data_IF_300011502215
#
_entry.id   IF_300011502215
#
_cell.length_a   1.000
_cell.length_b   1.000
_cell.length_c   1.000
_cell.angle_alpha   90.00
_cell.angle_beta   90.00
_cell.angle_gamma   90.00
#
_symmetry.space_group_name_H-M   'P 1'
#
loop_
_entity.id
_entity.type
_entity.pdbx_description
1 polymer ?
#
# COMPACT_ATOMS: atom_id res chain seq x y z
N UNK A 1 18.60 -10.66 11.67
CA UNK A 1 18.77 -11.45 10.18
C UNK A 1 17.65 -12.06 10.16
N UNK A 2 16.48 -12.06 9.26
CA UNK A 2 15.32 -12.72 9.20
C UNK A 2 14.99 -12.94 7.63
N UNK A 3 13.89 -14.83 7.60
CA UNK A 3 13.69 -14.06 5.82
C UNK A 3 12.32 -13.55 5.59
N UNK A 4 11.98 -12.79 4.58
CA UNK A 4 11.07 -12.28 4.37
C UNK A 4 10.87 -12.44 2.65
N UNK A 5 9.35 -13.22 2.20
CA UNK A 5 8.80 -13.03 1.66
C UNK A 5 8.01 -11.83 0.96
N UNK A 6 8.03 -11.70 -0.51
CA UNK A 6 7.18 -10.29 -0.58
C UNK A 6 6.28 -11.01 -2.01
N UNK A 7 4.92 -11.13 -2.08
CA UNK A 7 4.23 -11.41 -2.48
C UNK A 7 3.49 -10.33 -3.37
N UNK A 8 4.05 -9.82 -4.58
CA UNK A 8 4.27 -8.96 -5.11
C UNK A 8 5.48 -7.52 -5.13
N UNK A 9 6.29 -8.02 -5.96
CA UNK A 9 6.89 -7.38 -6.88
C UNK A 9 7.06 -6.48 -7.84
N UNK A 10 6.08 -5.56 -7.47
CA UNK A 10 5.63 -4.20 -8.22
C UNK A 10 6.02 -3.15 -7.81
N UNK A 11 5.66 -1.78 -7.76
CA UNK A 11 5.51 -0.31 -7.42
C UNK A 11 6.61 -0.33 -6.44
N UNK A 12 5.78 -1.10 -5.59
CA UNK A 12 6.42 -0.56 -3.91
C UNK A 12 7.48 -1.90 -3.25
N UNK A 13 6.96 -3.58 -4.33
CA UNK A 13 7.55 -4.70 -3.45
C UNK A 13 8.46 -4.37 -3.88
N UNK A 14 9.31 -4.23 -5.11
CA UNK A 14 11.05 -4.33 -5.27
C UNK A 14 11.27 -3.11 -5.12
N UNK A 15 10.98 -1.82 -4.58
CA UNK A 15 12.37 -1.09 -3.69
C UNK A 15 12.20 -1.85 -2.23
N UNK A 16 11.30 -2.33 -1.96
CA UNK A 16 11.33 -2.79 -0.37
C UNK A 16 11.98 -3.88 -0.29
N UNK A 17 12.25 -4.77 -1.22
CA UNK A 17 12.92 -6.17 -1.30
C UNK A 17 14.16 -5.55 -1.31
N UNK A 18 14.71 -4.53 -2.28
CA UNK A 18 16.28 -3.80 -1.95
C UNK A 18 16.63 -3.12 -0.97
N UNK A 19 16.11 -2.87 -0.10
CA UNK A 19 16.03 -1.94 1.02
C UNK A 19 16.35 -2.92 2.11
N UNK A 20 15.47 -3.88 2.01
CA UNK A 20 15.69 -4.73 3.04
C UNK A 20 16.51 -5.68 2.62
N UNK A 21 16.98 -5.85 1.52
CA UNK A 21 18.59 -7.09 1.15
C UNK A 21 19.60 -6.04 1.68
N UNK A 22 20.00 -4.52 2.14
CA UNK A 22 20.93 -3.73 2.59
C UNK A 22 20.69 -3.77 3.69
N UNK A 23 19.49 -4.31 4.06
CA UNK A 23 19.04 -4.05 5.87
C UNK A 23 20.02 -5.56 5.93
N UNK A 24 20.70 -6.24 5.55
CA UNK A 24 21.02 -7.75 5.50
C UNK A 24 19.70 -8.82 5.83
N UNK A 25 19.09 -8.21 5.29
CA UNK A 25 17.63 -9.59 5.65
C UNK A 25 17.65 -10.42 4.09
N UNK A 26 17.36 -11.72 4.28
CA UNK A 26 17.58 -12.67 3.09
C UNK A 26 15.76 -12.35 2.48
N UNK A 27 15.76 -12.01 1.09
CA UNK A 27 14.09 -11.59 0.60
C UNK A 27 13.96 -12.36 -0.65
N UNK A 28 13.02 -12.45 -0.39
CA UNK A 28 12.32 -13.55 -1.55
C UNK A 28 10.90 -12.96 -1.84
N UNK A 29 10.37 -13.05 -3.24
CA UNK A 29 9.34 -12.34 -4.10
C UNK A 29 8.71 -12.95 -4.77
N UNK A 30 7.46 -12.73 -5.58
CA UNK A 30 6.77 -13.30 -6.47
C UNK A 30 6.63 -11.71 -7.30
N UNK A 31 6.45 -12.62 -8.71
CA UNK A 31 5.95 -11.66 -9.67
C UNK A 31 5.21 -12.07 -10.56
N UNK A 32 4.34 -11.21 -11.49
CA UNK A 32 2.86 -12.19 -12.45
C UNK A 32 3.88 -12.26 -13.74
N UNK A 33 5.35 -11.34 -13.90
CA UNK A 33 5.57 -10.81 -15.15
C UNK A 33 6.93 -12.09 -15.67
N UNK A 34 6.83 -12.62 -16.55
CA UNK A 34 7.72 -14.07 -16.82
C UNK A 34 8.62 -12.72 -17.03
N UNK A 35 9.16 -11.58 -18.03
CA UNK A 35 9.72 -10.88 -17.98
C UNK A 35 10.64 -10.17 -17.17
N UNK A 36 9.93 -9.65 -15.87
CA UNK A 36 10.39 -9.20 -15.01
C UNK A 36 11.53 -10.09 -13.92
N UNK A 37 10.80 -11.47 -14.06
CA UNK A 37 11.56 -12.60 -13.35
C UNK A 37 12.81 -12.84 -13.39
N UNK A 38 13.46 -12.71 -15.01
CA UNK A 38 14.84 -13.00 -14.70
C UNK A 38 15.43 -12.36 -14.70
N UNK A 39 14.92 -10.25 -14.71
CA UNK A 39 15.50 -9.06 -14.29
C UNK A 39 15.94 -9.54 -12.99
N UNK A 40 15.04 -9.38 -12.12
CA UNK A 40 14.93 -9.69 -10.42
C UNK A 40 15.97 -10.77 -10.09
N UNK A 41 16.04 -11.98 -10.67
CA UNK A 41 16.62 -13.33 -10.22
C UNK A 41 18.37 -12.71 -10.53
N UNK A 42 18.58 -11.98 -11.39
CA UNK A 42 20.15 -11.95 -12.16
C UNK A 42 20.00 -10.43 -11.03
N UNK A 43 19.54 -9.41 -10.65
CA UNK A 43 20.31 -8.80 -9.41
C UNK A 43 19.88 -9.27 -7.90
N UNK A 44 19.54 -10.50 -7.90
CA UNK A 44 19.87 -11.08 -6.65
C UNK A 44 19.30 -11.53 -5.80
N UNK A 45 17.79 -11.49 -6.67
CA UNK A 45 16.48 -11.56 -5.74
C UNK A 45 15.93 -12.69 -5.79
N UNK A 46 15.82 -13.91 -5.05
CA UNK A 46 15.29 -14.83 -4.95
C UNK A 46 13.60 -14.64 -5.35
N UNK A 47 13.70 -15.39 -6.95
CA UNK A 47 11.58 -14.69 -7.38
C UNK A 47 11.07 -16.06 -7.79
N UNK A 48 9.71 -16.00 -7.29
CA UNK A 48 8.90 -17.04 -8.55
C UNK A 48 7.88 -16.17 -9.16
N UNK A 49 7.37 -17.33 -10.31
CA UNK A 49 5.60 -16.62 -10.85
C UNK A 49 5.04 -16.91 -9.92
N UNK A 50 4.04 -15.80 -9.97
CA UNK A 50 2.47 -16.37 -8.85
C UNK A 50 1.54 -15.33 -8.96
N UNK A 51 0.68 -16.07 -9.50
CA UNK A 51 -0.39 -14.87 -10.03
C UNK A 51 -1.72 -15.76 -9.31
N UNK A 52 -2.63 -14.76 -8.49
CA UNK A 52 -3.89 -15.17 -7.96
C UNK A 52 -4.94 -14.94 -8.41
N UNK A 53 -5.83 -15.77 -9.70
CA UNK A 53 -6.40 -16.20 -9.80
C UNK A 53 -7.84 -16.70 -10.39
N UNK A 54 -8.47 -16.70 -9.20
CA UNK A 54 -8.34 -16.56 -7.55
C UNK A 54 -7.17 -17.27 -7.04
N UNK A 55 -7.45 -18.20 -7.50
CA UNK A 55 -6.39 -19.77 -7.15
C UNK A 55 -4.47 -19.31 -7.24
N UNK A 56 -4.36 -19.87 -6.60
CA UNK A 56 -2.58 -19.60 -6.76
C UNK A 56 -2.02 -20.50 -8.37
N UNK A 57 -1.47 -19.65 -9.17
CA UNK A 57 -0.88 -20.06 -10.49
C UNK A 57 0.42 -19.77 -10.15
N UNK A 58 1.13 -20.44 -10.33
CA UNK A 58 2.81 -19.94 -10.85
C UNK A 58 3.29 -21.74 -10.81
N UNK A 59 4.74 -20.94 -10.83
CA UNK A 59 6.03 -22.10 -10.50
C UNK A 59 7.08 -21.93 -9.63
N UNK A 60 7.41 -23.04 -8.64
CA UNK A 60 8.40 -22.52 -7.31
C UNK A 60 7.28 -22.23 -6.47
N UNK A 61 6.66 -21.06 -6.66
CA UNK A 61 5.91 -20.09 -5.45
C UNK A 61 5.92 -20.84 -4.08
N UNK A 62 5.46 -21.84 -4.13
CA UNK A 62 5.73 -22.79 -2.41
C UNK A 62 6.67 -21.89 -1.64
N UNK A 63 8.12 -22.55 -1.97
CA UNK A 63 8.94 -21.74 -1.32
C UNK A 63 8.99 -20.29 -0.75
N UNK A 64 8.00 -19.15 -1.48
CA UNK A 64 8.07 -18.08 -0.61
C UNK A 64 6.89 -18.26 0.28
N UNK A 65 6.24 -18.85 0.62
CA UNK A 65 5.69 -19.57 1.93
C UNK A 65 6.79 -20.16 3.36
N UNK A 66 7.97 -20.36 3.04
CA UNK A 66 8.38 -20.79 4.16
C UNK A 66 10.00 -19.82 4.52
N UNK A 67 9.09 -18.75 5.37
CA UNK A 67 9.70 -17.52 5.48
C UNK A 67 9.14 -16.93 6.81
N UNK A 68 9.92 -16.38 7.81
CA UNK A 68 10.16 -15.97 8.79
C UNK A 68 8.73 -14.63 8.80
N UNK A 69 8.84 -13.88 7.36
CA UNK A 69 7.76 -13.02 7.66
C UNK A 69 7.23 -12.88 6.32
N UNK A 70 6.25 -12.67 6.41
CA UNK A 70 5.26 -12.83 4.81
C UNK A 70 4.83 -10.72 4.44
N UNK A 71 5.38 -10.74 3.51
CA UNK A 71 4.44 -9.15 3.14
C UNK A 71 3.45 -9.07 2.12
N UNK A 72 2.73 -9.12 2.21
CA UNK A 72 1.61 -9.37 1.04
C UNK A 72 0.69 -8.28 0.41
N UNK A 73 1.71 -7.64 -0.84
CA UNK A 73 1.11 -6.78 -1.53
C UNK A 73 0.57 -6.77 -2.63
N UNK A 74 -0.29 -7.52 -2.57
CA UNK A 74 -1.27 -7.94 -3.77
C UNK A 74 -2.43 -7.03 -4.10
N UNK A 75 -3.03 -5.88 -4.99
CA UNK A 75 -3.47 -4.90 -5.59
C UNK A 75 -5.09 -5.43 -5.77
N UNK A 76 -5.93 -5.21 -5.18
CA UNK A 76 -7.06 -5.30 -5.31
C UNK A 76 -8.14 -5.31 -6.68
N UNK A 77 -7.66 -4.60 -7.55
CA UNK A 77 -8.20 -4.53 -8.97
C UNK A 77 -9.50 -4.34 -9.20
N UNK A 78 -10.18 -3.73 -8.43
CA UNK A 78 -11.75 -3.70 -8.01
C UNK A 78 -12.43 -3.30 -9.55
N UNK A 79 -11.77 -2.44 -10.50
CA UNK A 79 -12.42 -2.45 -11.49
C UNK A 79 -12.53 -3.40 -13.06
N UNK A 80 -11.51 -4.42 -12.40
CA UNK A 80 -11.43 -5.23 -13.51
C UNK A 80 -11.41 -6.73 -13.48
N UNK A 81 -12.20 -7.21 -11.85
CA UNK A 81 -12.23 -8.15 -11.57
C UNK A 81 -13.97 -8.31 -10.63
N UNK A 82 -14.56 -9.49 -10.82
CA UNK A 82 -15.75 -9.86 -9.89
C UNK A 82 -15.64 -9.47 -8.52
N UNK A 83 -17.08 -9.11 -7.95
CA UNK A 83 -16.88 -8.63 -6.39
C UNK A 83 -16.63 -9.82 -5.89
N UNK A 84 -15.85 -9.96 -4.50
CA UNK A 84 -15.44 -10.73 -3.72
C UNK A 84 -14.16 -11.65 -4.22
N UNK A 85 -14.05 -11.69 -6.09
CA UNK A 85 -12.84 -12.08 -6.11
C UNK A 85 -11.29 -11.38 -5.24
N UNK A 86 -11.06 -10.40 -5.00
CA UNK A 86 -9.76 -10.04 -3.70
C UNK A 86 -10.51 -10.76 -3.00
N UNK A 87 -11.48 -11.00 -2.15
CA UNK A 87 -11.50 -11.83 -1.03
C UNK A 87 -11.19 -13.34 -1.07
N UNK A 88 -11.20 -13.95 -2.52
CA UNK A 88 -10.98 -15.28 -2.68
C UNK A 88 -9.19 -15.74 -2.89
N UNK A 89 -8.47 -13.99 -3.40
CA UNK A 89 -7.41 -14.24 -3.34
C UNK A 89 -6.69 -14.79 -2.43
N UNK A 90 -7.21 -13.70 -1.06
CA UNK A 90 -6.49 -13.43 0.35
C UNK A 90 -7.20 -14.68 1.13
N UNK A 91 -8.25 -15.48 0.60
CA UNK A 91 -8.31 -16.72 1.61
C UNK A 91 -6.91 -17.61 1.05
N UNK A 92 -6.83 -17.65 -0.27
CA UNK A 92 -5.88 -18.70 -0.86
C UNK A 92 -4.67 -17.82 0.08
N UNK A 93 -4.04 -16.82 -0.06
CA UNK A 93 -2.90 -16.76 0.72
C UNK A 93 -3.25 -17.16 2.27
N UNK A 94 -3.89 -16.86 2.86
CA UNK A 94 -3.93 -17.19 4.42
C UNK A 94 -3.69 -18.52 4.26
N UNK A 95 -4.50 -19.41 3.44
CA UNK A 95 -4.48 -20.84 3.53
C UNK A 95 -3.07 -21.34 3.67
N UNK A 96 -2.48 -20.90 2.55
CA UNK A 96 -1.25 -20.73 2.28
C UNK A 96 0.17 -20.88 3.14
N UNK A 97 -0.35 -19.78 3.60
CA UNK A 97 0.59 -19.19 4.59
C UNK A 97 0.49 -20.12 5.90
N UNK A 98 -0.83 -20.22 6.41
CA UNK A 98 -1.18 -21.74 7.47
C UNK A 98 -0.15 -23.21 7.51
N UNK A 99 -0.94 -23.33 6.17
CA UNK A 99 -1.07 -24.75 5.73
C UNK A 99 1.50 -24.49 6.10
N UNK A 100 1.68 -23.43 5.58
CA UNK A 100 3.79 -23.94 5.44
C UNK A 100 3.92 -22.83 7.32
N UNK A 101 3.01 -22.57 7.85
CA UNK A 101 3.38 -22.14 9.47
C UNK A 101 4.33 -20.80 9.26
N UNK A 102 3.75 -19.90 8.65
CA UNK A 102 4.15 -18.48 8.35
C UNK A 102 3.33 -17.65 9.39
N UNK A 103 4.59 -17.08 10.84
CA UNK A 103 4.52 -16.80 12.20
C UNK A 103 4.28 -15.28 11.69
N UNK A 104 4.53 -14.75 10.91
CA UNK A 104 4.18 -13.08 10.98
C UNK A 104 3.77 -12.56 9.42
N UNK A 105 2.82 -12.06 9.46
CA UNK A 105 2.41 -11.77 8.04
C UNK A 105 2.46 -9.66 8.03
N UNK A 106 2.38 -9.05 6.81
CA UNK A 106 2.17 -7.95 6.99
C UNK A 106 1.39 -7.60 5.52
N UNK A 107 0.06 -7.09 5.95
CA UNK A 107 -0.82 -7.04 4.74
C UNK A 107 -0.81 -5.52 4.22
N UNK A 108 -0.79 -4.96 3.22
CA UNK A 108 -0.66 -3.92 2.33
C UNK A 108 -2.17 -3.71 2.24
N UNK A 109 -3.39 -2.92 3.36
CA UNK A 109 -4.00 -2.11 3.23
C UNK A 109 -4.52 -1.29 2.41
N UNK A 110 -5.34 -0.42 2.37
CA UNK A 110 -5.62 1.03 2.07
C UNK A 110 -6.69 2.06 3.03
N UNK A 111 -6.52 3.14 3.23
CA UNK A 111 -6.89 4.05 3.70
C UNK A 111 -8.99 4.17 3.07
N UNK A 112 -8.77 3.37 1.92
CA UNK A 112 -9.99 3.87 1.20
C UNK A 112 -11.54 2.91 2.15
N UNK A 113 -10.63 1.71 3.14
CA UNK A 113 -11.90 1.55 4.39
C UNK A 113 -12.25 2.38 4.71
N UNK A 114 -11.95 3.46 5.30
CA UNK A 114 -12.29 5.00 5.72
C UNK A 114 -13.63 4.83 5.14
N UNK A 115 -14.88 5.97 5.59
CA UNK A 115 -15.30 6.84 4.32
C UNK A 115 -15.07 7.85 4.61
N UNK A 116 -15.58 8.69 3.57
CA UNK A 116 -15.28 10.16 3.43
C UNK A 116 -16.62 11.08 3.78
N UNK A 117 -16.66 11.43 4.92
CA UNK A 117 -17.75 12.02 5.99
C UNK A 117 -17.14 13.28 6.27
N UNK A 118 -16.47 13.74 5.93
CA UNK A 118 -15.37 15.33 6.71
C UNK A 118 -15.47 15.25 7.89
N UNK A 119 -14.58 14.31 7.85
CA UNK A 119 -14.28 14.11 9.51
C UNK A 119 -12.27 13.52 9.38
N UNK A 120 -12.13 13.91 10.96
CA UNK A 120 -10.66 13.09 10.98
C UNK A 120 -11.03 11.86 11.37
N UNK A 121 -9.80 10.94 11.40
CA UNK A 121 -9.80 9.53 11.19
C UNK A 121 -8.81 8.84 11.62
N UNK A 122 -8.31 8.20 12.56
CA UNK A 122 -7.31 6.86 12.91
C UNK A 122 -7.74 5.71 12.76
N UNK A 123 -6.94 4.96 13.40
CA UNK A 123 -6.97 3.33 13.61
C UNK A 123 -8.10 2.86 14.32
N UNK A 124 -8.65 3.57 15.07
CA UNK A 124 -9.20 3.30 16.15
C UNK A 124 -10.88 3.34 15.68
N UNK A 125 -11.05 3.91 14.34
CA UNK A 125 -12.47 4.29 13.86
C UNK A 125 -13.12 2.89 13.83
N UNK A 126 -14.36 2.91 13.94
CA UNK A 126 -15.19 1.12 14.22
C UNK A 126 -15.83 1.03 12.47
N UNK A 127 -14.94 0.10 11.66
CA UNK A 127 -15.13 0.01 10.85
C UNK A 127 -16.06 -1.15 10.45
N UNK A 128 -17.02 -1.03 9.86
CA UNK A 128 -18.19 -2.16 9.60
C UNK A 128 -18.97 -2.22 7.87
N UNK A 129 -18.98 -3.00 7.55
CA UNK A 129 -19.43 -3.21 6.42
C UNK A 129 -20.70 -2.14 6.01
N UNK A 130 -21.13 -1.59 6.58
CA UNK A 130 -22.42 -0.60 6.14
C UNK A 130 -21.41 0.65 6.17
N UNK A 131 -20.45 0.91 6.85
CA UNK A 131 -20.28 2.22 6.59
C UNK A 131 -18.83 2.66 6.35
N UNK A 132 -17.76 1.50 5.70
CA UNK A 132 -16.40 1.26 4.76
C UNK A 132 -16.78 1.75 3.21
N UNK A 133 -15.93 2.58 3.31
CA UNK A 133 -15.33 3.01 2.04
C UNK A 133 -15.42 1.85 1.13
N UNK A 134 -14.94 1.01 1.37
CA UNK A 134 -14.46 0.23 0.51
C UNK A 134 -14.45 -1.70 0.82
N UNK A 135 -15.69 -2.10 1.26
CA UNK A 135 -16.14 -3.44 1.43
C UNK A 135 -15.08 -4.65 1.09
N UNK A 136 -14.66 -4.48 -0.30
CA UNK A 136 -13.60 -5.68 -0.46
C UNK A 136 -12.48 -5.46 -0.17
N UNK A 137 -11.99 -4.69 0.73
CA UNK A 137 -10.55 -4.72 1.30
C UNK A 137 -10.62 -4.44 2.90
N UNK A 138 -12.02 -4.02 3.16
CA UNK A 138 -12.60 -4.54 4.95
C UNK A 138 -12.50 -5.99 4.86
N UNK A 139 -13.40 -6.40 4.18
CA UNK A 139 -13.33 -8.29 3.85
C UNK A 139 -12.09 -8.70 3.87
N UNK A 140 -10.81 -8.47 3.30
CA UNK A 140 -9.55 -8.55 3.00
C UNK A 140 -9.14 -8.76 4.38
N UNK A 141 -9.08 -7.60 4.89
CA UNK A 141 -8.30 -7.10 6.36
C UNK A 141 -9.16 -8.28 7.39
N UNK A 142 -10.23 -8.38 7.42
CA UNK A 142 -11.26 -9.61 8.44
C UNK A 142 -10.68 -10.89 7.93
N UNK A 143 -10.36 -11.17 6.95
CA UNK A 143 -9.93 -12.79 6.41
C UNK A 143 -8.84 -13.09 7.05
N UNK A 144 -7.95 -12.15 7.03
CA UNK A 144 -6.69 -12.60 7.67
C UNK A 144 -6.68 -12.17 8.73
N UNK A 145 -7.26 -11.45 9.70
CA UNK A 145 -7.90 -11.54 11.43
C UNK A 145 -8.32 -12.64 11.90
N UNK A 146 -9.31 -13.26 11.04
CA UNK A 146 -10.37 -14.31 12.21
C UNK A 146 -9.28 -15.33 11.65
N UNK A 147 -9.27 -16.11 13.45
CA UNK A 147 -8.71 -17.81 13.43
C UNK A 147 -7.57 -17.84 12.87
N UNK A 148 -6.56 -16.47 13.21
CA UNK A 148 -5.05 -16.81 12.77
C UNK A 148 -4.43 -17.22 13.91
N UNK A 149 -3.48 -18.02 12.58
CA UNK A 149 -2.57 -18.64 13.95
C UNK A 149 -0.79 -17.89 14.12
N UNK A 150 -0.98 -16.31 13.36
CA UNK A 150 -0.03 -16.03 12.90
C UNK A 150 0.23 -14.51 13.39
N UNK A 151 1.04 -13.90 13.64
CA UNK A 151 1.05 -12.27 14.10
C UNK A 151 0.82 -11.15 12.78
N UNK A 152 -0.51 -10.69 12.57
CA UNK A 152 -0.67 -9.78 11.19
C UNK A 152 -0.22 -8.30 12.03
N UNK A 153 -0.04 -7.80 11.04
CA UNK A 153 0.16 -6.01 11.04
C UNK A 153 -0.55 -5.48 9.55
N UNK A 154 -1.46 -4.96 9.90
CA UNK A 154 -2.10 -4.09 8.34
C UNK A 154 -1.27 -2.55 8.41
N UNK A 155 -1.38 -2.25 7.43
CA UNK A 155 -0.99 -1.04 6.68
C UNK A 155 -2.03 -0.54 6.10
N UNK A 156 -2.60 0.17 6.51
CA UNK A 156 -3.65 0.92 5.83
C UNK A 156 -3.03 1.73 4.59
N UNK A 157 -2.04 1.77 3.65
CA UNK A 157 -1.80 3.11 2.64
C UNK A 157 -2.82 3.97 2.01
N UNK A 158 -2.14 5.34 2.33
CA UNK A 158 -3.00 6.44 1.59
C UNK A 158 -2.47 6.36 0.06
N UNK A 159 -2.73 7.15 -0.45
CA UNK A 159 -2.02 7.32 -2.18
C UNK A 159 -0.70 7.59 -2.16
N UNK A 160 -0.33 6.12 -2.68
CA UNK A 160 0.76 5.95 -2.84
C UNK A 160 1.48 6.66 -3.88
N UNK A 161 2.70 7.92 -3.67
CA UNK A 161 3.01 8.80 -4.50
C UNK A 161 4.21 8.60 -5.04
N UNK A 162 4.98 9.18 -6.00
CA UNK A 162 6.54 9.64 -6.03
C UNK A 162 6.78 8.45 -7.25
N UNK A 163 8.47 8.72 -7.82
CA UNK A 163 8.88 8.68 -8.73
C UNK A 163 7.96 9.07 -9.86
N UNK A 164 7.25 7.93 -11.00
CA UNK A 164 6.31 7.62 -11.95
C UNK A 164 4.87 8.49 -11.49
N UNK A 165 4.56 8.15 -10.09
CA UNK A 165 3.29 8.69 -10.00
C UNK A 165 2.79 9.80 -9.69
N UNK A 166 2.85 10.83 -10.45
CA UNK A 166 2.59 12.07 -9.81
C UNK A 166 1.27 12.50 -9.96
N UNK A 167 0.26 13.19 -9.18
CA UNK A 167 -0.88 13.28 -8.46
C UNK A 167 -1.74 14.13 -9.62
N UNK A 168 -0.79 14.87 -9.39
CA UNK A 168 -0.99 16.34 -10.89
C UNK A 168 -1.51 16.00 -12.37
N UNK A 169 -0.71 15.12 -12.95
CA UNK A 169 -0.15 14.47 -14.02
C UNK A 169 -1.62 13.64 -14.58
N UNK A 170 -2.57 13.25 -13.56
CA UNK A 170 -4.00 12.75 -13.90
C UNK A 170 -5.36 13.69 -14.13
N UNK A 171 -4.75 14.36 -13.67
CA UNK A 171 -5.90 16.09 -13.75
C UNK A 171 -5.06 16.60 -14.99
N UNK A 172 -4.63 16.81 -15.07
CA UNK A 172 -4.10 17.91 -16.15
C UNK A 172 -4.89 17.69 -17.62
N UNK A 173 -5.23 19.13 -17.65
CA UNK A 173 -6.24 19.27 -18.69
C UNK A 173 -7.62 19.28 -18.35
N UNK A 174 -8.03 18.34 -16.99
CA UNK A 174 -8.94 18.32 -17.15
C UNK A 174 -9.97 19.28 -16.30
N UNK A 175 -11.63 19.25 -16.88
CA UNK A 175 -12.47 20.20 -15.44
C UNK A 175 -13.27 19.87 -14.76
N UNK A 176 -13.43 20.93 -13.74
CA UNK A 176 -14.59 20.29 -12.68
C UNK A 176 -13.91 19.08 -12.07
N UNK A 177 -12.49 19.49 -11.46
CA UNK A 177 -11.69 18.49 -10.38
C UNK A 177 -11.92 18.62 -9.27
N UNK A 178 -12.10 18.38 -8.53
CA UNK A 178 -12.10 17.96 -6.52
C UNK A 178 -10.86 18.60 -6.07
N UNK A 179 -10.69 19.98 -5.92
CA UNK A 179 -9.43 20.68 -5.68
C UNK A 179 -9.74 20.74 -3.78
N UNK A 180 -11.08 21.05 -2.97
CA UNK A 180 -10.47 21.67 -1.60
C UNK A 180 -10.79 20.54 -0.64
N UNK A 181 -10.55 19.32 -1.18
CA UNK A 181 -10.28 18.17 -0.13
C UNK A 181 -8.86 18.26 0.44
N UNK A 182 -8.28 17.48 1.22
CA UNK A 182 -7.50 17.40 1.97
C UNK A 182 -6.68 15.80 1.39
N UNK A 183 -5.37 15.96 1.30
CA UNK A 183 -5.01 15.10 0.77
C UNK A 183 -4.26 14.03 1.95
N UNK A 184 -4.35 12.74 1.49
CA UNK A 184 -4.19 11.75 2.53
C UNK A 184 -2.98 10.98 1.65
N UNK A 185 -1.84 11.50 1.30
CA UNK A 185 -0.53 11.27 0.62
C UNK A 185 0.70 10.27 0.97
N UNK A 186 1.20 8.93 0.67
CA UNK A 186 2.31 9.07 1.08
C UNK A 186 3.71 8.78 0.12
N UNK A 187 4.97 9.20 0.10
CA UNK A 187 6.18 8.65 -1.01
C UNK A 187 6.38 7.55 -0.74
N UNK A 188 6.66 7.09 -1.71
CA UNK A 188 7.36 5.62 -1.99
C UNK A 188 8.46 5.96 -0.90
N UNK A 189 9.28 6.47 -0.76
CA UNK A 189 10.52 6.14 0.41
C UNK A 189 9.96 5.81 1.54
N UNK A 190 8.76 6.86 1.62
CA UNK A 190 8.59 6.49 3.42
C UNK A 190 7.29 5.18 3.54
N UNK A 191 7.04 4.94 2.63
CA UNK A 191 5.90 4.17 2.08
C UNK A 191 7.22 2.72 2.39
N UNK A 192 7.96 2.47 1.93
CA UNK A 192 9.29 1.12 2.33
C UNK A 192 9.91 1.53 3.55
N UNK A 193 10.27 2.72 4.01
CA UNK A 193 10.78 2.73 5.33
C UNK A 193 9.88 2.66 6.49
N UNK A 194 8.70 2.78 5.94
CA UNK A 194 7.64 2.25 6.91
C UNK A 194 7.31 1.13 7.33
N UNK A 195 7.44 0.00 5.86
CA UNK A 195 7.26 -1.33 6.00
C UNK A 195 8.39 -1.74 6.43
N UNK A 196 9.30 -1.52 6.23
CA UNK A 196 11.17 -2.18 7.31
C UNK A 196 11.20 -1.80 8.42
N UNK A 197 10.15 -0.74 8.85
CA UNK A 197 9.95 -0.64 10.13
C UNK A 197 9.77 -0.86 11.61
N UNK A 198 8.27 -1.83 10.64
CA UNK A 198 7.58 -2.54 11.15
C UNK A 198 8.09 -3.91 11.77
N UNK A 199 8.74 -4.17 10.79
CA UNK A 199 10.04 -5.79 10.62
C UNK A 199 10.84 -5.33 12.24
N UNK A 200 11.30 -3.84 11.50
CA UNK A 200 12.90 -3.32 12.39
C UNK A 200 12.56 -3.57 14.31
N UNK A 201 11.09 -2.88 14.21
CA UNK A 201 10.50 -2.84 15.59
C UNK A 201 9.85 -3.78 16.33
N UNK A 202 9.24 -4.66 15.59
CA UNK A 202 8.73 -5.44 15.81
C UNK A 202 7.27 -5.28 16.85
N UNK A 203 6.86 -4.51 15.52
CA UNK A 203 5.15 -3.40 16.08
C UNK A 203 3.87 -4.76 15.14
N UNK A 204 3.70 -5.86 15.38
CA UNK A 204 3.05 -6.91 15.43
C UNK A 204 1.58 -6.82 15.92
N UNK A 205 0.69 -7.21 15.43
CA UNK A 205 -0.86 -7.43 15.78
C UNK A 205 -1.59 -6.10 15.86
N UNK A 206 -1.00 -5.09 15.45
CA UNK A 206 -1.54 -3.80 14.76
C UNK A 206 -1.95 -3.49 13.38
N UNK A 207 -2.49 -2.08 13.74
CA UNK A 207 -3.12 -1.88 12.14
C UNK A 207 -2.30 -0.55 12.38
N UNK A 208 -1.90 0.15 11.34
CA UNK A 208 -1.00 1.29 11.19
C UNK A 208 -1.90 2.60 9.69
N UNK A 209 -2.37 3.43 9.72
CA UNK A 209 -1.95 4.31 8.61
C UNK A 209 -0.83 4.50 8.18
N UNK A 210 -0.46 4.33 6.87
CA UNK A 210 0.84 4.86 5.72
C UNK A 210 0.23 5.84 5.39
N UNK A 211 0.67 7.00 5.67
CA UNK A 211 0.25 8.58 5.21
C UNK A 211 0.99 9.72 5.92
N UNK A 212 1.45 10.54 4.62
CA UNK A 212 2.47 11.63 5.50
C UNK A 212 1.10 12.63 6.17
N UNK A 213 1.90 13.20 7.67
CA UNK A 213 1.26 13.80 8.53
C UNK A 213 0.91 15.08 7.95
N UNK A 214 1.05 15.61 6.76
CA UNK A 214 0.57 17.22 6.39
C UNK A 214 -0.36 16.30 5.37
N UNK A 215 -1.41 17.70 4.92
CA UNK A 215 -2.75 17.61 4.27
C UNK A 215 -2.73 18.57 3.40
N UNK A 216 -2.46 19.16 2.67
CA UNK A 216 -2.70 20.15 2.17
C UNK A 216 -4.00 19.88 0.96
N UNK A 217 -4.18 20.81 0.68
CA UNK A 217 -5.41 20.75 -0.35
C UNK A 217 -5.28 20.09 -1.56
N UNK A 218 -5.78 19.05 -2.38
CA UNK A 218 -5.70 18.73 -3.62
C UNK A 218 -5.24 19.44 -4.63
N UNK A 219 -5.91 21.24 -4.80
CA UNK A 219 -5.32 21.79 -5.80
C UNK A 219 -3.96 22.20 -5.47
N UNK A 220 -3.52 22.66 -4.28
CA UNK A 220 -1.91 22.73 -4.21
C UNK A 220 -1.24 21.80 -4.49
N UNK A 221 -1.30 20.74 -4.37
CA UNK A 221 -0.57 19.60 -4.92
C UNK A 221 -0.77 19.51 -6.21
N UNK A 222 -1.61 19.97 -6.99
CA UNK A 222 -1.57 19.37 -8.48
C UNK A 222 -1.22 20.61 -9.21
N UNK A 223 -1.62 21.45 -8.75
CA UNK A 223 -0.52 22.96 -9.20
C UNK A 223 1.02 22.93 -9.05
N UNK A 224 1.46 22.95 -8.12
CA UNK A 224 2.60 22.88 -7.79
C UNK A 224 2.98 21.36 -8.46
N UNK A 225 2.78 20.59 -8.41
CA UNK A 225 3.33 19.73 -9.81
C UNK A 225 3.33 19.99 -11.20
N UNK A 226 2.25 20.62 -11.69
CA UNK A 226 2.30 21.31 -13.16
C UNK A 226 3.03 22.27 -13.12
N UNK A 227 3.22 23.43 -12.40
CA UNK A 227 4.76 24.30 -11.94
C UNK A 227 5.52 23.39 -12.25
N UNK A 228 6.17 22.52 -11.64
CA UNK A 228 7.33 22.08 -11.49
C UNK A 228 8.17 21.57 -12.29
N UNK A 229 6.87 20.42 -13.12
CA UNK A 229 6.83 19.39 -13.80
C UNK A 229 6.62 19.89 -15.54
N UNK A 230 6.41 20.77 -15.54
CA UNK A 230 6.11 21.88 -16.80
C UNK A 230 5.08 21.03 -17.81
N UNK A 231 3.84 20.48 -16.80
CA UNK A 231 2.39 20.10 -17.30
C UNK A 231 1.21 20.84 -17.11
N UNK A 232 -0.11 20.94 -17.88
CA UNK A 232 -0.50 22.21 -17.94
C UNK A 232 -1.51 21.99 -16.60
N UNK A 233 -1.84 22.30 -15.96
CA UNK A 233 -2.72 22.10 -14.65
C UNK A 233 -4.25 21.85 -15.21
N UNK A 234 -4.89 21.14 -14.07
CA UNK A 234 -6.78 21.29 -14.09
C UNK A 234 -7.02 22.70 -15.02
N UNK A 235 -8.40 22.59 -15.76
CA UNK A 235 -8.27 23.63 -16.28
C UNK A 235 -9.84 24.84 -15.65
N UNK A 236 -10.45 23.34 -14.48
CA UNK A 236 -10.87 24.24 -13.18
C UNK A 236 -11.48 22.94 -12.32
N UNK A 237 -11.94 23.76 -11.05
CA UNK A 237 -12.17 23.00 -9.81
C UNK A 237 -13.59 23.00 -10.11
N UNK A 238 -14.29 22.30 -9.08
CA UNK A 238 -15.61 21.82 -8.68
C UNK A 238 -15.46 23.06 -7.69
N UNK A 239 -16.89 23.08 -7.60
CA UNK A 239 -17.06 24.42 -6.27
C UNK A 239 -16.97 23.85 -4.49
N UNK A 240 -16.63 24.39 -4.10
CA UNK A 240 -15.80 24.13 -2.67
C UNK A 240 -16.81 23.76 -1.64
N UNK A 241 -16.36 22.49 -1.33
CA UNK A 241 -17.54 21.90 -0.42
C UNK A 241 -19.01 20.80 -1.00
N UNK A 242 -17.92 20.98 -2.49
CA UNK A 242 -19.08 19.84 -2.96
C UNK A 242 -19.07 18.18 -2.98
N UNK A 243 -17.41 18.22 -2.62
CA UNK A 243 -16.72 16.83 -2.38
C UNK A 243 -16.38 16.49 -0.78
N UNK A 244 -17.29 15.05 -0.49
CA UNK A 244 -16.76 15.05 0.63
C UNK A 244 -15.48 14.44 0.79
N UNK A 245 -15.35 14.49 2.11
CA UNK A 245 -13.23 14.29 2.31
C UNK A 245 -13.09 13.49 3.67
N UNK A 246 -11.84 13.13 3.55
CA UNK A 246 -11.46 12.54 5.53
C UNK A 246 -10.09 13.03 5.15
N UNK A 247 -9.51 13.22 6.60
CA UNK A 247 -7.88 13.50 6.75
C UNK A 247 -7.55 11.84 7.66
N UNK A 248 -6.88 11.61 7.41
CA UNK A 248 -6.31 10.59 7.83
C UNK A 248 -5.19 10.74 8.68
N UNK A 249 -4.83 10.43 10.32
CA UNK A 249 -4.08 10.69 11.29
C UNK A 249 -2.78 9.84 11.04
N UNK A 250 -1.42 9.95 11.41
CA UNK A 250 -0.59 9.23 10.78
C UNK A 250 0.31 8.87 12.68
N UNK A 251 -0.17 9.63 13.44
CA UNK A 251 -0.40 9.60 14.62
C UNK A 251 0.60 8.75 14.98
N UNK A 252 -0.26 7.50 15.21
CA UNK A 252 0.25 5.92 15.93
C UNK A 252 1.88 5.06 14.93
N UNK A 253 1.79 5.66 14.03
CA UNK A 253 2.94 5.46 13.64
C UNK A 253 4.35 6.18 14.10
N UNK A 254 3.57 7.73 14.04
CA UNK A 254 4.86 8.66 14.89
C UNK A 254 5.29 8.33 16.08
N UNK A 255 4.01 7.96 16.83
CA UNK A 255 4.51 7.45 18.46
C UNK A 255 5.15 6.21 18.37
N UNK A 256 5.68 5.46 17.37
CA UNK A 256 6.64 4.18 17.60
C UNK A 256 8.28 5.06 17.30
N UNK A 257 8.58 6.33 17.28
CA UNK A 257 9.46 6.79 16.52
C UNK A 257 9.53 6.39 15.49
N UNK A 258 9.04 6.49 14.63
CA UNK A 258 9.02 6.76 12.99
C UNK A 258 9.03 7.81 12.67
N UNK A 259 9.77 8.31 11.65
CA UNK A 259 10.01 9.81 11.04
C UNK A 259 9.78 9.67 9.59
N UNK A 260 8.80 10.27 9.13
CA UNK A 260 9.05 10.88 7.44
C UNK A 260 10.04 11.59 7.19
N UNK A 261 10.54 11.35 5.99
CA UNK A 261 11.57 11.70 5.30
C UNK A 261 11.10 12.75 4.80
N UNK A 262 9.41 12.76 3.98
CA UNK A 262 8.49 12.84 2.82
C UNK A 262 7.41 13.37 4.17
N UNK A 263 7.34 14.68 5.07
CA UNK A 263 6.19 14.50 5.90
C UNK A 263 5.12 15.82 5.46
N UNK A 264 5.33 16.59 4.15
CA UNK A 264 4.84 17.18 3.41
C UNK A 264 4.64 16.59 1.76
N UNK A 265 3.30 16.20 1.18
CA UNK A 265 3.26 16.03 -0.21
C UNK A 265 3.24 17.08 -1.26
N UNK A 266 3.15 18.06 -0.50
CA UNK A 266 4.10 19.30 -1.32
C UNK A 266 6.04 19.36 -1.79
N UNK A 267 6.42 18.57 -0.82
CA UNK A 267 7.93 18.81 -1.11
C UNK A 267 8.00 17.11 -1.45
N UNK A 268 7.05 16.65 -2.20
CA UNK A 268 6.98 15.11 -2.57
C UNK A 268 8.20 15.47 -4.05
N UNK A 269 8.92 14.44 -4.39
CA UNK A 269 9.82 14.48 -5.96
C UNK A 269 9.27 13.13 -6.52
N UNK A 270 9.35 13.81 -7.46
CA UNK A 270 9.08 13.04 -8.57
C UNK A 270 10.74 12.42 -9.87
N UNK A 271 10.11 11.50 -10.65
CA UNK A 271 10.98 11.69 -12.27
C UNK A 271 9.89 11.41 -12.94
N UNK A 272 9.65 12.38 -13.68
CA UNK A 272 8.58 12.48 -15.13
C UNK A 272 9.33 11.53 -16.08
#
# INVERSE_FOLDING_TARGET
>A
MSSISIIGLGWLGEPLAWHLLEKGHLVKGSTTSPDKLSGLQSKGIETALLKFNPHPEGIGFRSLFETDVLFVNIPPRSKSVPEGFYAEQIKFVKELAVQSKVKKIIFVSSTSVYPDWNQKVDESFPLTFENTGSQGILRAEQILQSEKSYDLTIIRFGGLLGVDRIPGRYFSGKSNVTGDSPVNYIHQVDAVRLSSWIIEKNLWNETFNGVAPMHPLRKDVYEKNSQELGFAPPISYAEDGEAMWKEISSDKILDTGFQFQMPDSLDFWYRP
#
